data_IF_603983512302
#
_entry.id   IF_603983512302
#
_cell.length_a   1.000
_cell.length_b   1.000
_cell.length_c   1.000
_cell.angle_alpha   90.00
_cell.angle_beta   90.00
_cell.angle_gamma   90.00
#
_symmetry.space_group_name_H-M   'P 1'
#
loop_
_entity.id
_entity.type
_entity.pdbx_description
1 polymer ?
#
# COMPACT_ATOMS: atom_id res chain seq x y z
N UNK A 1 22.89 18.17 13.52
CA UNK A 1 22.81 16.92 13.02
C UNK A 1 21.41 16.02 13.89
N UNK A 2 20.80 16.02 13.41
CA UNK A 2 19.06 15.27 14.02
C UNK A 2 19.60 14.02 12.96
N UNK A 3 19.81 12.95 14.04
CA UNK A 3 19.76 11.34 13.78
C UNK A 3 18.47 10.81 13.94
N UNK A 4 17.75 10.94 13.06
CA UNK A 4 16.33 10.40 13.46
C UNK A 4 15.90 9.27 14.01
N UNK A 5 15.34 8.55 15.26
CA UNK A 5 14.80 7.91 16.02
C UNK A 5 13.79 7.52 15.49
N UNK A 6 12.95 8.16 14.43
CA UNK A 6 11.89 7.93 13.91
C UNK A 6 11.55 6.73 13.03
N UNK A 7 12.67 6.51 12.36
CA UNK A 7 12.87 5.29 11.57
C UNK A 7 11.86 4.23 11.50
N UNK A 8 12.60 3.35 12.80
CA UNK A 8 11.25 2.17 13.61
C UNK A 8 9.89 2.48 13.70
N UNK A 9 9.41 3.91 14.10
CA UNK A 9 7.94 3.90 14.18
C UNK A 9 7.68 3.94 12.73
N UNK A 10 8.28 4.60 11.82
CA UNK A 10 7.70 4.58 10.26
C UNK A 10 7.67 3.37 9.47
N UNK A 11 8.56 2.63 9.90
CA UNK A 11 8.76 1.28 9.19
C UNK A 11 7.23 0.59 9.65
N UNK A 12 6.99 0.70 11.32
CA UNK A 12 6.17 -0.53 11.60
C UNK A 12 4.42 0.23 11.14
N UNK A 13 4.33 1.42 11.13
CA UNK A 13 3.43 2.35 10.29
C UNK A 13 3.35 1.44 8.88
N UNK A 14 4.14 2.04 8.16
CA UNK A 14 4.28 1.08 7.01
C UNK A 14 3.39 0.03 7.07
N UNK A 15 4.24 -1.21 7.91
CA UNK A 15 3.60 -2.73 7.65
C UNK A 15 1.95 -2.66 7.92
N UNK A 16 1.89 -1.29 9.16
CA UNK A 16 0.65 -1.61 9.72
C UNK A 16 -0.51 -1.28 8.23
N UNK A 17 0.01 -0.21 7.69
CA UNK A 17 -0.98 -0.06 6.92
C UNK A 17 -1.02 -1.09 5.56
N UNK A 18 0.14 -1.33 5.32
CA UNK A 18 0.17 -2.79 4.18
C UNK A 18 -0.91 -3.70 4.91
N UNK A 19 -1.02 -4.31 5.74
CA UNK A 19 -1.68 -5.40 6.64
C UNK A 19 -3.41 -5.13 5.87
N UNK A 20 -3.24 -4.05 6.67
CA UNK A 20 -5.06 -3.17 5.94
C UNK A 20 -5.03 -3.51 4.80
N UNK A 21 -4.29 -3.07 3.72
CA UNK A 21 -4.79 -3.13 2.38
C UNK A 21 -4.40 -4.32 2.15
N UNK A 22 -3.51 -5.35 1.70
CA UNK A 22 -3.73 -6.71 1.60
C UNK A 22 -4.78 -7.66 2.46
N UNK A 23 -5.46 -7.63 3.87
CA UNK A 23 -6.59 -7.90 4.23
C UNK A 23 -7.47 -7.66 3.38
N UNK A 24 -7.80 -6.30 3.26
CA UNK A 24 -8.73 -5.91 2.07
C UNK A 24 -8.54 -6.54 1.06
N UNK A 25 -7.56 -6.83 0.40
CA UNK A 25 -7.32 -7.36 -1.26
C UNK A 25 -7.94 -8.54 -1.10
N UNK A 26 -7.09 -9.60 0.40
CA UNK A 26 -7.52 -10.58 0.16
C UNK A 26 -9.06 -11.15 0.29
N UNK A 27 -9.88 -10.50 0.95
CA UNK A 27 -10.92 -10.51 1.49
C UNK A 27 -12.16 -10.21 0.00
N UNK A 28 -11.26 -9.36 -0.55
CA UNK A 28 -12.24 -9.14 -2.03
C UNK A 28 -11.83 -9.78 -3.52
N UNK A 29 -10.91 -10.70 -3.45
CA UNK A 29 -10.00 -11.13 -4.42
C UNK A 29 -9.81 -12.77 -4.09
N UNK A 30 -9.90 -13.10 -2.47
CA UNK A 30 -9.69 -14.54 -2.17
C UNK A 30 -8.50 -14.85 -2.53
N UNK A 31 -7.12 -13.71 -2.21
CA UNK A 31 -6.25 -14.17 -2.91
C UNK A 31 -5.53 -15.14 -2.09
N UNK A 32 -4.08 -16.34 -2.06
CA UNK A 32 -3.99 -16.88 -1.57
C UNK A 32 -2.46 -16.74 -1.05
N UNK A 33 -1.86 -15.81 -1.95
CA UNK A 33 -0.48 -15.06 -1.42
C UNK A 33 -0.25 -14.13 -1.93
N UNK A 34 0.51 -13.35 -1.75
CA UNK A 34 1.41 -11.81 -1.73
C UNK A 34 1.42 -11.96 -3.24
N UNK A 35 2.02 -12.80 -3.99
CA UNK A 35 2.55 -12.63 -4.62
C UNK A 35 1.32 -12.55 -6.36
N UNK A 36 0.05 -12.34 -5.62
CA UNK A 36 -1.31 -12.35 -6.69
C UNK A 36 -1.79 -11.05 -6.92
N UNK A 37 -1.18 -9.99 -5.45
CA UNK A 37 -1.74 -8.70 -5.44
C UNK A 37 -1.01 -7.68 -6.55
N UNK A 38 -1.88 -7.71 -7.36
CA UNK A 38 -1.24 -7.12 -9.03
C UNK A 38 -1.82 -5.60 -8.88
N UNK A 39 -1.62 -4.93 -10.07
CA UNK A 39 -2.17 -3.54 -10.37
C UNK A 39 -3.80 -3.23 -10.25
N UNK A 40 -4.43 -4.91 -10.60
CA UNK A 40 -5.87 -4.52 -10.60
C UNK A 40 -6.13 -4.11 -9.42
N UNK A 41 -5.91 -5.48 -8.21
CA UNK A 41 -6.39 -4.95 -6.97
C UNK A 41 -6.22 -3.58 -6.14
N UNK A 42 -4.83 -3.09 -6.26
CA UNK A 42 -4.71 -1.79 -5.79
C UNK A 42 -5.64 -0.71 -6.91
N UNK A 43 -6.01 -0.94 -7.83
CA UNK A 43 -6.80 0.17 -8.35
C UNK A 43 -7.93 -0.18 -7.85
N UNK A 44 -8.51 -1.02 -7.62
CA UNK A 44 -9.91 -1.83 -7.01
C UNK A 44 -10.13 -0.85 -5.57
N UNK A 45 -8.74 -1.40 -4.57
CA UNK A 45 -8.86 -0.61 -3.52
C UNK A 45 -8.98 1.06 -3.31
N UNK A 46 -8.31 1.42 -4.52
CA UNK A 46 -8.45 2.81 -4.30
C UNK A 46 -9.38 3.35 -5.20
N UNK A 47 -10.27 2.95 -5.93
CA UNK A 47 -11.73 2.48 -6.14
C UNK A 47 -12.99 2.31 -5.01
N UNK A 48 -12.75 1.66 -3.79
CA UNK A 48 -13.36 1.06 -2.76
C UNK A 48 -12.98 2.42 -1.41
N UNK A 49 -12.13 3.26 -2.12
CA UNK A 49 -11.21 4.00 -0.89
C UNK A 49 -11.77 5.73 -1.33
N UNK A 50 -12.56 5.90 -2.08
CA UNK A 50 -12.20 7.39 -3.15
C UNK A 50 -12.47 8.22 -2.05
N UNK A 51 -13.12 8.33 -0.80
CA UNK A 51 -13.53 9.76 0.56
C UNK A 51 -12.20 9.57 1.14
N UNK A 52 -11.17 8.35 0.79
CA UNK A 52 -9.81 8.93 1.63
C UNK A 52 -9.24 10.18 1.54
N UNK A 53 -9.18 10.76 2.81
CA UNK A 53 -8.16 12.47 2.82
C UNK A 53 -6.80 11.97 1.71
N UNK A 54 -6.17 13.32 1.04
CA UNK A 54 -5.02 12.87 0.07
C UNK A 54 -3.66 12.50 0.68
N UNK A 55 -3.76 12.87 1.69
CA UNK A 55 -2.36 12.49 3.11
C UNK A 55 -2.16 11.17 3.28
N UNK A 56 -3.76 11.01 3.70
CA UNK A 56 -4.23 9.43 3.77
C UNK A 56 -3.38 8.38 2.88
N UNK A 57 -4.20 8.52 1.91
CA UNK A 57 -3.82 7.84 0.55
C UNK A 57 -2.69 8.31 0.24
N UNK A 58 -1.96 9.05 0.29
CA UNK A 58 -0.42 9.33 0.16
C UNK A 58 0.52 8.31 1.19
N UNK A 59 -0.10 8.34 2.10
CA UNK A 59 1.04 6.93 3.19
C UNK A 59 0.46 6.27 2.82
N UNK A 60 -0.54 5.81 2.61
CA UNK A 60 -0.90 4.03 2.11
C UNK A 60 -0.30 3.46 0.61
N UNK A 61 0.20 4.71 -0.51
CA UNK A 61 0.78 4.58 -1.31
C UNK A 61 1.95 4.58 -1.75
N UNK A 62 2.74 4.99 -0.45
CA UNK A 62 3.51 5.06 0.55
C UNK A 62 4.03 2.86 0.48
N UNK A 63 3.38 2.48 1.36
CA UNK A 63 3.31 1.44 2.00
C UNK A 63 2.75 0.52 0.76
N UNK A 64 2.15 0.61 -0.07
CA UNK A 64 2.29 -0.13 -1.42
C UNK A 64 3.70 -0.21 -1.62
N UNK A 65 4.16 0.97 -2.06
CA UNK A 65 5.43 0.89 -3.20
C UNK A 65 6.80 0.35 -2.06
N UNK A 66 6.38 -0.39 -0.58
CA UNK A 66 7.25 -0.71 0.14
C UNK A 66 6.95 -2.23 -0.40
N UNK A 67 5.70 -2.65 -0.97
CA UNK A 67 5.35 -4.27 -0.87
C UNK A 67 5.73 -4.42 -2.37
N UNK A 68 5.40 -3.32 -3.21
CA UNK A 68 6.27 -3.94 -4.46
C UNK A 68 7.58 -3.38 -4.81
N UNK A 69 8.56 -3.41 -4.14
CA UNK A 69 9.96 -3.53 -3.85
C UNK A 69 9.96 -5.09 -3.52
N UNK A 70 9.12 -5.57 -2.48
CA UNK A 70 9.35 -7.04 -1.65
C UNK A 70 8.96 -7.91 -2.76
N UNK A 71 8.27 -7.41 -3.77
CA UNK A 71 7.66 -7.93 -4.96
C UNK A 71 8.66 -8.65 -5.97
N UNK A 72 9.44 -8.05 -5.93
CA UNK A 72 10.81 -7.53 -7.11
C UNK A 72 9.71 -6.99 -8.37
N UNK A 73 9.16 -6.24 -7.99
CA UNK A 73 8.40 -4.92 -9.32
C UNK A 73 9.60 -4.05 -9.62
N UNK A 74 9.48 -3.34 -11.15
CA UNK A 74 10.60 -2.73 -11.42
C UNK A 74 9.82 -1.21 -11.48
N UNK A 75 8.35 -1.80 -11.79
CA UNK A 75 7.00 -0.02 -11.64
C UNK A 75 7.03 0.33 -10.31
N UNK A 76 6.55 1.45 -10.08
CA UNK A 76 5.86 1.73 -8.52
C UNK A 76 4.32 1.17 -8.99
N UNK A 77 3.61 1.27 -8.06
CA UNK A 77 2.05 0.77 -7.83
C UNK A 77 1.47 2.08 -8.06
N UNK A 78 0.31 1.48 -8.92
CA UNK A 78 -0.83 2.77 -9.09
C UNK A 78 -1.05 3.76 -8.13
N UNK A 79 -0.95 5.04 -8.49
CA UNK A 79 -1.44 5.92 -7.65
C UNK A 79 -2.40 5.93 -7.38
N UNK A 80 -3.30 6.63 -6.14
CA UNK A 80 -4.83 6.72 -5.92
C UNK A 80 -5.13 7.58 -6.86
N UNK A 81 -4.33 9.18 -7.01
CA UNK A 81 -5.04 10.46 -8.20
C UNK A 81 -5.08 9.72 -9.75
N UNK A 82 -5.32 8.90 -9.92
CA UNK A 82 -5.12 8.36 -11.67
C UNK A 82 -7.02 8.74 -11.35
N UNK A 83 -6.70 10.17 -12.13
CA UNK A 83 -7.84 10.57 -13.14
C UNK A 83 -8.25 10.42 -14.01
#
# INVERSE_FOLDING_TARGET
MYVAHGGKTNRRQQVDRLVIVVDWMQAQFQLTGLAQVGKRQVIDYWKAHRDMAPATAYAYWLALKVLWGWLGRAEDPPIPFAK
#
